data_IF_798082473151
#
_entry.id   IF_798082473151
#
_cell.length_a   1.000
_cell.length_b   1.000
_cell.length_c   1.000
_cell.angle_alpha   90.00
_cell.angle_beta   90.00
_cell.angle_gamma   90.00
#
_symmetry.space_group_name_H-M   'P 1'
#
loop_
_entity.id
_entity.type
_entity.pdbx_description
1 polymer ?
#
# COMPACT_ATOMS: atom_id res chain seq x y z
N UNK A 1 -19.22 1.91 22.82
CA UNK A 1 -20.07 0.99 23.97
C UNK A 1 -21.21 1.09 24.32
N UNK A 2 -21.88 0.33 23.60
CA UNK A 2 -23.24 0.20 24.26
C UNK A 2 -23.18 -1.05 25.83
N UNK A 3 -23.75 -0.36 26.71
CA UNK A 3 -24.00 -0.46 28.05
C UNK A 3 -25.10 -1.43 28.13
N UNK A 4 -24.27 -3.21 27.81
CA UNK A 4 -24.81 -4.12 27.86
C UNK A 4 -25.86 -4.99 28.82
N UNK A 5 -25.42 -4.14 30.21
CA UNK A 5 -26.06 -4.30 31.26
C UNK A 5 -27.48 -4.09 31.56
N UNK A 6 -28.60 -3.74 30.65
CA UNK A 6 -29.55 -3.25 30.39
C UNK A 6 -30.87 -3.41 29.31
N UNK A 7 -30.26 -4.74 28.56
CA UNK A 7 -31.22 -5.31 27.80
C UNK A 7 -31.27 -6.69 27.63
N UNK A 8 -32.44 -6.60 28.35
CA UNK A 8 -33.00 -7.95 28.51
C UNK A 8 -33.55 -8.84 27.25
N UNK A 9 -32.50 -9.24 26.23
CA UNK A 9 -32.70 -9.74 24.89
C UNK A 9 -33.18 -11.47 25.28
N UNK A 10 -33.51 -11.98 25.88
CA UNK A 10 -34.04 -12.97 26.41
C UNK A 10 -36.06 -13.26 25.89
N UNK A 11 -36.40 -11.99 25.61
CA UNK A 11 -37.58 -12.30 25.22
C UNK A 11 -38.24 -11.95 23.96
N UNK A 12 -37.20 -11.54 23.53
CA UNK A 12 -37.61 -11.28 21.52
C UNK A 12 -37.55 -13.04 20.74
N UNK A 13 -38.67 -13.93 20.69
CA UNK A 13 -38.77 -15.05 19.79
C UNK A 13 -38.78 -14.41 18.48
N UNK A 14 -37.88 -15.01 17.77
CA UNK A 14 -37.36 -15.11 16.12
C UNK A 14 -38.11 -15.89 15.41
N UNK A 15 -38.90 -16.33 14.60
CA UNK A 15 -38.52 -17.75 13.83
C UNK A 15 -37.93 -17.57 12.57
N UNK A 16 -37.19 -16.74 12.17
CA UNK A 16 -35.98 -16.44 11.09
C UNK A 16 -34.93 -16.13 11.83
N UNK A 17 -33.83 -16.68 11.37
CA UNK A 17 -32.35 -16.21 11.08
C UNK A 17 -32.20 -14.75 10.80
N UNK A 18 -32.39 -13.63 11.18
CA UNK A 18 -32.15 -12.50 10.86
C UNK A 18 -30.78 -11.84 10.28
N UNK A 19 -30.44 -11.34 9.58
CA UNK A 19 -29.41 -10.95 8.68
C UNK A 19 -29.01 -9.41 9.34
N UNK A 20 -27.61 -8.96 9.46
CA UNK A 20 -26.90 -7.81 10.26
C UNK A 20 -27.85 -6.42 9.11
N UNK A 21 -27.86 -6.84 8.27
CA UNK A 21 -28.42 -6.10 6.66
C UNK A 21 -29.51 -5.55 7.18
N UNK A 22 -30.47 -6.67 7.59
CA UNK A 22 -32.05 -6.80 8.32
C UNK A 22 -32.20 -5.95 8.82
N UNK A 23 -31.47 -6.47 10.33
CA UNK A 23 -31.55 -5.64 11.49
C UNK A 23 -31.22 -4.17 11.53
N UNK A 24 -30.46 -3.53 10.92
CA UNK A 24 -29.49 -2.02 10.49
C UNK A 24 -30.96 -1.41 9.56
N UNK A 25 -31.65 -2.04 8.89
CA UNK A 25 -33.19 -1.72 7.90
C UNK A 25 -34.13 -1.18 9.23
N UNK A 26 -34.61 -2.42 10.40
CA UNK A 26 -35.52 -2.23 11.56
C UNK A 26 -35.04 -0.89 12.44
N UNK A 27 -34.20 -1.11 12.38
CA UNK A 27 -33.18 0.38 13.22
C UNK A 27 -33.70 1.45 12.97
N UNK A 28 -33.32 1.76 11.28
CA UNK A 28 -33.22 3.16 10.85
C UNK A 28 -34.60 2.95 10.45
N UNK A 29 -35.47 2.32 9.93
CA UNK A 29 -37.10 2.52 10.12
C UNK A 29 -37.91 3.11 11.74
N UNK A 30 -37.11 2.30 12.44
CA UNK A 30 -37.51 2.96 13.99
C UNK A 30 -37.15 3.99 14.65
N UNK A 31 -35.76 4.44 13.96
CA UNK A 31 -35.44 6.11 13.98
C UNK A 31 -36.12 7.19 13.73
N UNK A 32 -36.49 6.55 12.52
CA UNK A 32 -37.12 7.72 11.07
C UNK A 32 -38.90 7.71 11.80
N UNK A 33 -39.31 6.52 12.48
CA UNK A 33 -40.64 7.29 13.33
C UNK A 33 -40.34 7.71 14.53
N UNK A 34 -39.42 7.48 15.45
CA UNK A 34 -39.08 8.29 16.54
C UNK A 34 -38.92 9.97 16.25
N UNK A 35 -38.08 9.94 14.82
CA UNK A 35 -37.68 11.73 14.88
C UNK A 35 -38.74 12.32 14.29
N UNK A 36 -39.65 11.51 13.81
CA UNK A 36 -41.25 12.26 13.60
C UNK A 36 -42.37 12.20 14.67
N UNK A 37 -41.82 11.69 16.05
CA UNK A 37 -42.51 11.49 16.96
C UNK A 37 -43.87 10.97 16.88
N UNK A 38 -43.76 10.03 15.76
CA UNK A 38 -45.01 8.82 15.34
C UNK A 38 -44.72 7.44 16.38
N UNK A 39 -45.50 6.94 16.76
CA UNK A 39 -45.91 5.77 17.60
C UNK A 39 -45.93 4.54 16.32
N UNK A 40 -45.06 3.98 16.98
CA UNK A 40 -45.03 2.29 15.90
C UNK A 40 -46.79 1.62 15.29
N UNK A 41 -47.07 1.84 14.35
CA UNK A 41 -47.90 1.18 13.53
C UNK A 41 -48.42 0.19 13.48
N UNK A 42 -49.26 -0.44 13.57
CA UNK A 42 -50.11 -1.69 13.37
C UNK A 42 -49.49 -2.37 12.50
N UNK A 43 -49.28 -1.61 10.93
CA UNK A 43 -49.19 -1.77 9.60
C UNK A 43 -47.44 -2.50 9.77
N UNK A 44 -46.27 -1.43 10.56
CA UNK A 44 -45.25 -2.31 10.73
C UNK A 44 -45.01 -3.10 11.23
N UNK A 45 -46.04 -3.56 12.89
CA UNK A 45 -46.47 -5.01 13.53
C UNK A 45 -46.49 -6.06 12.37
N UNK A 46 -47.04 -6.34 11.52
CA UNK A 46 -48.17 -6.93 10.87
C UNK A 46 -46.56 -7.09 9.28
N UNK A 47 -45.57 -6.13 9.05
CA UNK A 47 -44.60 -6.39 8.06
C UNK A 47 -43.62 -7.17 8.96
N UNK A 48 -43.56 -6.63 10.09
CA UNK A 48 -42.47 -7.38 10.89
C UNK A 48 -42.96 -9.07 11.17
N UNK A 49 -43.85 -9.34 11.24
CA UNK A 49 -44.81 -10.29 11.51
C UNK A 49 -44.43 -11.50 10.13
N UNK A 50 -44.76 -10.92 9.40
CA UNK A 50 -44.57 -11.87 7.39
C UNK A 50 -43.24 -11.68 7.57
N UNK A 51 -42.77 -10.72 7.59
CA UNK A 51 -41.06 -10.10 7.27
C UNK A 51 -39.72 -11.27 8.18
N UNK A 52 -40.13 -10.94 9.07
CA UNK A 52 -38.93 -11.24 10.36
C UNK A 52 -39.66 -12.51 11.39
N UNK A 53 -40.62 -12.60 11.32
CA UNK A 53 -41.19 -13.75 12.44
C UNK A 53 -41.16 -13.49 13.66
N UNK A 54 -41.27 -11.75 13.72
CA UNK A 54 -41.76 -11.20 14.80
C UNK A 54 -42.67 -11.59 15.53
N UNK A 55 -43.09 -12.01 16.92
CA UNK A 55 -44.58 -13.11 17.08
C UNK A 55 -44.83 -12.31 18.43
N UNK A 56 -43.74 -11.52 19.39
CA UNK A 56 -43.89 -10.81 20.22
C UNK A 56 -44.80 -9.29 20.15
N UNK A 57 -45.95 -9.46 19.81
CA UNK A 57 -46.46 -7.90 20.16
C UNK A 57 -46.38 -6.82 21.31
N UNK A 58 -45.63 -7.50 22.35
CA UNK A 58 -45.48 -6.77 23.48
C UNK A 58 -44.14 -5.93 23.67
N UNK A 59 -43.35 -6.81 22.68
CA UNK A 59 -42.13 -5.57 22.38
C UNK A 59 -42.55 -3.96 22.10
N UNK A 60 -43.30 -3.79 21.36
CA UNK A 60 -43.57 -2.96 20.49
C UNK A 60 -44.51 -1.96 21.13
N UNK A 61 -44.75 -2.52 22.43
CA UNK A 61 -45.45 -1.46 23.69
C UNK A 61 -44.29 -0.80 24.56
N UNK A 62 -42.97 -1.25 24.54
CA UNK A 62 -41.99 -0.52 25.54
C UNK A 62 -41.85 0.54 24.52
N UNK A 63 -41.13 1.68 25.55
CA UNK A 63 -40.63 2.84 24.78
C UNK A 63 -39.71 2.87 23.61
N UNK A 64 -40.22 3.92 22.60
CA UNK A 64 -39.21 4.13 21.39
C UNK A 64 -37.51 3.95 21.54
N UNK A 65 -37.02 4.43 22.41
CA UNK A 65 -35.59 4.65 22.20
C UNK A 65 -35.18 2.96 22.56
N UNK A 66 -36.02 2.29 23.86
CA UNK A 66 -35.39 1.16 24.28
C UNK A 66 -35.87 0.10 22.57
N UNK A 67 -36.43 0.08 22.03
CA UNK A 67 -37.22 -0.80 20.68
C UNK A 67 -35.71 -0.32 20.25
N UNK A 68 -34.97 0.79 19.53
CA UNK A 68 -34.10 1.14 18.84
C UNK A 68 -32.71 0.69 19.22
N UNK A 69 -32.82 0.87 21.02
CA UNK A 69 -31.34 0.13 21.72
C UNK A 69 -31.34 -1.63 20.99
N UNK A 70 -32.33 -1.53 21.49
CA UNK A 70 -32.62 -3.18 21.05
C UNK A 70 -32.03 -3.71 19.57
N UNK A 71 -32.87 -2.76 18.80
CA UNK A 71 -32.44 -3.42 17.02
C UNK A 71 -31.24 -2.99 16.86
N UNK A 72 -30.55 -1.56 17.52
CA UNK A 72 -28.84 -1.61 17.37
C UNK A 72 -27.89 -2.74 17.71
N UNK A 73 -28.69 -3.05 19.11
CA UNK A 73 -27.72 -4.24 19.73
C UNK A 73 -27.83 -5.37 19.40
N UNK A 74 -28.84 -5.65 18.84
CA UNK A 74 -29.25 -7.08 17.28
C UNK A 74 -28.12 -6.57 16.31
N UNK A 75 -28.12 -5.46 15.71
CA UNK A 75 -27.50 -5.62 14.71
C UNK A 75 -25.85 -5.75 15.24
N UNK A 76 -25.76 -5.13 16.22
CA UNK A 76 -23.98 -5.07 15.98
C UNK A 76 -23.56 -6.88 16.87
N UNK A 77 -24.54 -7.73 17.74
CA UNK A 77 -24.16 -8.70 17.57
C UNK A 77 -23.90 -9.93 16.58
N UNK A 78 -25.30 -9.63 15.46
CA UNK A 78 -25.44 -10.29 14.81
C UNK A 78 -24.39 -10.26 13.33
N UNK A 79 -23.61 -8.83 13.27
CA UNK A 79 -22.78 -8.24 12.45
C UNK A 79 -21.41 -9.18 13.32
N UNK A 80 -21.11 -8.82 14.28
CA UNK A 80 -20.21 -9.87 14.79
C UNK A 80 -20.11 -11.15 14.31
N UNK A 81 -20.76 -11.95 14.84
CA UNK A 81 -21.50 -13.15 14.40
C UNK A 81 -20.94 -13.30 13.02
N UNK A 82 -21.28 -12.93 12.26
CA UNK A 82 -21.14 -12.46 10.26
C UNK A 82 -19.69 -12.61 10.08
N UNK A 83 -18.82 -11.47 11.04
CA UNK A 83 -17.63 -11.32 10.36
C UNK A 83 -16.43 -12.41 10.93
N UNK A 84 -16.87 -12.97 12.74
CA UNK A 84 -16.51 -14.06 12.80
C UNK A 84 -16.07 -15.18 11.70
N UNK A 85 -17.61 -15.38 11.43
CA UNK A 85 -17.45 -16.86 10.73
C UNK A 85 -17.21 -16.36 9.60
N UNK A 86 -16.86 -15.08 8.70
CA UNK A 86 -16.48 -14.51 7.75
C UNK A 86 -15.04 -15.09 7.61
N UNK A 87 -14.02 -14.41 8.50
CA UNK A 87 -12.77 -14.85 8.88
C UNK A 87 -12.49 -16.39 9.00
N UNK A 88 -13.48 -17.16 9.87
CA UNK A 88 -12.56 -18.00 10.38
C UNK A 88 -12.85 -18.87 8.73
N UNK A 89 -13.72 -18.83 8.10
CA UNK A 89 -14.11 -19.24 6.72
C UNK A 89 -12.89 -18.88 5.89
N UNK A 90 -12.27 -17.42 6.19
CA UNK A 90 -11.38 -17.34 5.33
C UNK A 90 -10.02 -17.90 5.66
N UNK A 91 -9.77 -17.64 6.91
CA UNK A 91 -8.83 -18.27 7.56
C UNK A 91 -8.50 -19.62 7.24
N UNK A 92 -9.77 -20.77 7.40
CA UNK A 92 -9.89 -22.28 7.01
C UNK A 92 -8.94 -22.77 5.28
N UNK A 93 -9.91 -21.22 4.31
CA UNK A 93 -9.45 -21.44 3.06
C UNK A 93 -7.62 -20.96 2.71
N UNK A 94 -7.37 -20.02 3.67
CA UNK A 94 -5.86 -19.34 3.38
C UNK A 94 -4.89 -20.81 3.72
N UNK A 95 -5.28 -21.44 5.13
CA UNK A 95 -4.67 -22.62 5.42
C UNK A 95 -4.56 -24.09 4.26
N UNK A 96 -5.78 -24.00 3.56
CA UNK A 96 -5.98 -25.39 2.72
C UNK A 96 -5.01 -24.90 0.71
N UNK A 97 -5.09 -23.88 1.18
CA UNK A 97 -4.44 -22.88 -0.15
C UNK A 97 -3.00 -22.85 0.18
N UNK A 98 -2.64 -22.86 1.23
CA UNK A 98 -1.08 -22.40 2.00
C UNK A 98 0.13 -22.80 0.93
N UNK A 99 1.11 -23.16 1.38
CA UNK A 99 2.31 -23.38 0.92
C UNK A 99 2.72 -24.10 -0.71
N UNK A 100 1.80 -25.43 -0.46
CA UNK A 100 1.84 -25.85 -1.50
C UNK A 100 1.62 -25.32 -3.28
N UNK A 101 0.87 -24.37 -2.88
CA UNK A 101 0.38 -23.72 -4.12
C UNK A 101 1.60 -22.96 -4.94
N UNK A 102 2.01 -21.60 -4.20
CA UNK A 102 3.15 -21.25 -4.04
C UNK A 102 3.88 -21.93 -5.00
N UNK A 103 4.53 -23.42 -3.94
CA UNK A 103 5.13 -24.01 -4.41
C UNK A 103 5.37 -25.05 -5.71
N UNK A 104 3.71 -25.07 -6.28
CA UNK A 104 3.46 -25.94 -7.06
C UNK A 104 3.88 -24.55 -8.56
N UNK A 105 3.09 -23.43 -7.97
CA UNK A 105 3.16 -22.31 -9.25
C UNK A 105 4.62 -22.12 -9.72
N UNK A 106 5.28 -22.38 -8.59
CA UNK A 106 7.05 -22.19 -8.74
C UNK A 106 7.59 -23.38 -9.44
N UNK A 107 7.32 -24.29 -9.24
CA UNK A 107 7.40 -25.32 -9.87
C UNK A 107 7.09 -25.75 -11.56
N UNK A 108 5.96 -25.29 -11.98
CA UNK A 108 5.54 -25.52 -12.65
C UNK A 108 5.98 -24.34 -13.67
N UNK A 109 6.23 -23.25 -13.28
CA UNK A 109 6.90 -21.69 -14.01
C UNK A 109 7.94 -22.31 -14.52
N UNK A 110 8.91 -22.93 -13.46
CA UNK A 110 10.48 -23.37 -13.74
C UNK A 110 10.20 -24.39 -14.71
N UNK A 111 9.24 -25.30 -14.55
CA UNK A 111 9.15 -26.31 -15.63
C UNK A 111 8.87 -25.65 -17.24
N UNK A 112 8.30 -24.64 -17.29
CA UNK A 112 8.16 -24.51 -18.18
C UNK A 112 9.00 -23.31 -19.30
N UNK A 113 9.72 -22.15 -17.78
CA UNK A 113 11.13 -21.72 -18.24
C UNK A 113 11.99 -22.96 -18.86
N UNK A 114 12.36 -23.87 -18.34
CA UNK A 114 13.00 -25.01 -18.61
C UNK A 114 13.08 -25.71 -19.79
N UNK A 115 11.68 -25.44 -20.48
CA UNK A 115 11.06 -25.87 -21.82
C UNK A 115 11.61 -24.99 -23.24
N UNK A 116 11.10 -23.77 -22.32
CA UNK A 116 11.36 -22.68 -23.32
C UNK A 116 12.66 -22.37 -23.06
N UNK A 117 13.59 -22.32 -22.40
CA UNK A 117 15.03 -22.72 -22.64
C UNK A 117 15.34 -23.37 -23.43
N UNK A 118 15.16 -24.77 -23.66
CA UNK A 118 15.52 -25.86 -23.93
C UNK A 118 15.28 -25.84 -25.47
N UNK A 119 14.23 -25.30 -25.81
CA UNK A 119 13.28 -25.13 -27.41
C UNK A 119 14.14 -24.16 -27.71
N UNK A 120 14.93 -22.76 -27.35
CA UNK A 120 15.63 -21.90 -28.06
C UNK A 120 17.20 -21.77 -27.81
N UNK A 121 17.71 -22.48 -26.83
CA UNK A 121 19.51 -22.64 -26.85
C UNK A 121 19.07 -24.44 -26.95
N UNK A 122 18.40 -25.07 -27.06
CA UNK A 122 18.63 -26.82 -26.44
C UNK A 122 19.76 -27.25 -28.54
N UNK A 123 20.51 -28.59 -28.09
CA UNK A 123 20.89 -29.48 -28.91
C UNK A 123 21.02 -28.39 -30.39
N UNK A 124 22.35 -27.59 -30.15
CA UNK A 124 23.58 -27.61 -31.26
C UNK A 124 22.93 -25.92 -31.80
N UNK A 125 21.91 -24.98 -30.93
CA UNK A 125 21.92 -23.86 -31.12
C UNK A 125 22.51 -22.71 -30.39
N UNK A 126 23.83 -22.30 -31.08
CA UNK A 126 24.93 -21.29 -30.95
C UNK A 126 24.09 -19.58 -30.37
N UNK A 127 24.13 -19.63 -29.23
CA UNK A 127 23.42 -17.94 -28.61
C UNK A 127 24.24 -17.35 -29.65
N UNK A 128 23.65 -15.74 -30.06
CA UNK A 128 23.65 -15.22 -30.77
C UNK A 128 24.65 -14.45 -30.13
N UNK A 129 25.82 -13.46 -30.31
CA UNK A 129 26.95 -12.84 -29.55
C UNK A 129 27.16 -11.20 -30.76
N UNK A 130 26.39 -10.46 -29.63
CA UNK A 130 26.27 -9.14 -30.43
C UNK A 130 27.56 -8.04 -29.56
N UNK A 131 27.83 -7.28 -30.43
CA UNK A 131 28.34 -6.11 -29.96
C UNK A 131 28.01 -4.72 -29.71
N UNK A 132 29.08 -3.71 -29.73
CA UNK A 132 28.21 -2.60 -29.24
C UNK A 132 27.62 -1.77 -30.35
N UNK A 133 27.98 -2.34 -31.71
CA UNK A 133 27.33 -1.28 -32.86
C UNK A 133 26.23 -2.49 -33.05
N UNK A 134 25.71 -3.67 -32.26
CA UNK A 134 24.47 -3.98 -32.64
C UNK A 134 23.13 -3.45 -31.93
N UNK A 135 23.95 -2.52 -30.86
CA UNK A 135 22.68 -2.12 -29.99
C UNK A 135 22.39 -0.57 -30.67
N UNK A 136 22.54 -0.55 -32.06
CA UNK A 136 21.99 0.81 -32.97
C UNK A 136 21.61 -0.11 -34.38
N UNK A 137 22.45 -0.68 -34.76
CA UNK A 137 21.95 -1.34 -36.24
C UNK A 137 20.98 -2.58 -35.83
N UNK A 138 20.79 -3.30 -35.16
CA UNK A 138 20.01 -4.52 -34.82
C UNK A 138 19.88 -4.65 -33.43
N UNK A 139 18.96 -3.20 -33.44
CA UNK A 139 18.12 -3.49 -31.73
C UNK A 139 17.21 -4.74 -31.61
N UNK A 140 16.37 -4.86 -32.64
CA UNK A 140 15.19 -5.76 -32.50
C UNK A 140 15.99 -6.98 -32.22
N UNK A 141 17.21 -7.41 -32.84
CA UNK A 141 17.62 -8.91 -32.64
C UNK A 141 17.65 -8.98 -31.27
N UNK A 142 18.00 -7.78 -31.43
CA UNK A 142 19.22 -8.15 -29.15
C UNK A 142 17.90 -7.99 -28.50
N UNK A 143 16.91 -7.26 -29.27
CA UNK A 143 15.76 -7.62 -27.80
C UNK A 143 14.89 -9.23 -27.97
N UNK A 144 14.97 -9.39 -29.48
CA UNK A 144 14.04 -10.99 -28.88
C UNK A 144 15.27 -12.15 -28.43
N UNK A 145 16.45 -11.44 -28.41
CA UNK A 145 17.61 -12.54 -26.93
C UNK A 145 17.32 -11.62 -25.46
N UNK A 146 17.27 -10.61 -25.99
CA UNK A 146 17.48 -9.58 -24.21
C UNK A 146 16.22 -8.98 -24.28
N UNK A 147 15.06 -9.61 -23.38
CA UNK A 147 13.85 -8.62 -23.81
C UNK A 147 13.91 -7.84 -22.68
N UNK A 148 14.99 -7.73 -21.97
CA UNK A 148 14.66 -6.82 -20.58
C UNK A 148 16.26 -5.97 -20.78
N UNK A 149 16.01 -4.54 -20.82
CA UNK A 149 17.30 -3.46 -20.98
C UNK A 149 17.41 -3.26 -19.86
N UNK A 150 18.49 -3.30 -18.94
CA UNK A 150 18.49 -2.01 -17.28
C UNK A 150 19.64 -0.71 -17.66
N UNK A 151 18.97 0.26 -17.33
CA UNK A 151 19.74 1.41 -17.76
C UNK A 151 19.27 2.32 -16.95
N UNK A 152 20.20 3.44 -16.52
CA UNK A 152 19.80 4.25 -15.59
C UNK A 152 18.50 5.38 -16.32
N UNK A 153 17.83 6.18 -15.38
CA UNK A 153 16.55 6.82 -16.03
C UNK A 153 17.00 7.92 -17.47
N UNK A 154 18.48 8.69 -17.25
CA UNK A 154 18.89 9.70 -18.06
C UNK A 154 19.34 8.75 -19.49
N UNK A 155 19.66 7.20 -18.96
CA UNK A 155 20.82 6.85 -20.51
C UNK A 155 19.49 5.74 -21.09
N UNK A 156 17.97 5.83 -20.98
CA UNK A 156 17.02 4.19 -20.87
C UNK A 156 16.59 5.43 -22.31
N UNK A 157 16.53 6.19 -23.03
CA UNK A 157 16.10 6.47 -24.76
C UNK A 157 17.69 6.45 -25.49
N UNK A 158 18.60 6.63 -24.97
CA UNK A 158 19.78 6.31 -25.83
C UNK A 158 20.46 4.74 -25.26
N UNK A 159 19.85 3.78 -24.81
CA UNK A 159 20.62 2.57 -24.45
C UNK A 159 20.17 1.62 -26.15
N UNK A 160 19.37 1.48 -26.68
CA UNK A 160 19.03 1.34 -27.99
C UNK A 160 19.20 2.51 -29.19
N UNK A 161 19.07 1.93 -29.93
CA UNK A 161 18.38 3.11 -31.12
C UNK A 161 17.49 3.69 -30.83
N UNK A 162 17.29 5.11 -31.32
CA UNK A 162 16.15 5.99 -31.15
C UNK A 162 14.70 5.45 -31.44
N UNK A 163 14.77 4.52 -32.53
CA UNK A 163 13.59 3.94 -32.95
C UNK A 163 12.74 3.18 -32.67
N UNK A 164 13.69 2.51 -31.34
CA UNK A 164 13.08 1.32 -30.42
C UNK A 164 12.21 2.20 -29.11
N UNK A 165 11.16 1.33 -29.37
CA UNK A 165 9.44 1.51 -28.53
C UNK A 165 9.71 0.84 -27.18
N UNK A 166 9.70 0.56 -26.24
CA UNK A 166 9.83 -0.64 -25.16
C UNK A 166 7.84 -0.64 -24.67
N UNK A 167 7.73 -1.85 -25.00
CA UNK A 167 6.28 -2.42 -24.59
C UNK A 167 6.27 -1.71 -22.98
N UNK A 168 6.95 -1.56 -22.15
CA UNK A 168 7.04 -1.39 -20.58
C UNK A 168 8.14 -0.37 -20.08
N UNK A 169 8.14 0.34 -19.84
CA UNK A 169 9.24 0.85 -18.94
C UNK A 169 8.66 0.67 -17.56
N UNK A 170 9.90 0.09 -16.46
CA UNK A 170 9.59 0.10 -15.34
C UNK A 170 10.57 1.02 -14.73
N UNK A 171 10.41 1.97 -13.67
CA UNK A 171 10.94 3.21 -13.10
C UNK A 171 10.84 2.83 -11.28
N UNK A 172 12.14 2.71 -11.13
CA UNK A 172 12.21 2.26 -9.68
C UNK A 172 12.60 3.44 -9.07
N UNK A 173 12.72 4.08 -7.40
CA UNK A 173 12.61 5.35 -6.91
C UNK A 173 12.86 6.80 -7.95
N UNK A 174 11.24 6.42 -8.04
CA UNK A 174 10.79 7.69 -9.04
C UNK A 174 10.73 9.03 -8.65
N UNK A 175 10.75 8.79 -6.63
CA UNK A 175 11.08 10.28 -6.21
C UNK A 175 12.03 10.58 -5.64
N UNK A 176 13.04 9.94 -6.20
CA UNK A 176 14.50 10.68 -6.46
C UNK A 176 14.97 11.33 -7.83
N UNK A 177 13.67 10.81 -8.69
CA UNK A 177 14.08 11.42 -10.48
C UNK A 177 13.31 13.12 -10.76
N UNK A 178 14.56 13.78 -11.62
CA UNK A 178 13.64 14.83 -12.07
C UNK A 178 12.97 15.01 -12.56
N UNK A 179 11.66 15.91 -12.88
CA UNK A 179 10.36 16.02 -14.00
C UNK A 179 11.21 15.59 -15.21
N UNK A 180 12.32 16.44 -15.46
CA UNK A 180 12.66 16.32 -16.77
C UNK A 180 13.53 14.98 -17.48
N UNK A 181 14.10 14.04 -16.55
CA UNK A 181 14.76 13.12 -16.71
C UNK A 181 13.56 11.94 -16.80
N UNK A 182 13.07 11.96 -16.09
CA UNK A 182 11.71 11.31 -15.85
C UNK A 182 10.56 11.35 -17.02
N UNK A 183 10.24 12.42 -17.76
CA UNK A 183 9.59 12.77 -18.93
C UNK A 183 10.64 12.04 -20.22
N UNK A 184 11.86 12.05 -20.31
CA UNK A 184 13.00 11.70 -21.03
C UNK A 184 12.45 10.21 -21.02
N UNK A 185 12.81 9.82 -20.24
CA UNK A 185 12.30 7.82 -20.12
C UNK A 185 11.28 7.63 -20.40
N UNK A 186 10.12 8.38 -20.10
CA UNK A 186 8.54 7.94 -20.29
C UNK A 186 8.45 8.05 -22.29
N UNK A 187 9.22 8.84 -22.36
CA UNK A 187 9.19 8.73 -24.01
C UNK A 187 9.81 7.24 -25.15
N UNK A 188 10.62 6.54 -24.82
CA UNK A 188 10.62 5.42 -24.84
C UNK A 188 10.01 4.17 -24.70
N UNK A 189 9.06 4.01 -24.36
CA UNK A 189 7.98 3.72 -23.71
C UNK A 189 6.44 3.60 -24.04
N UNK A 190 5.85 2.60 -24.16
CA UNK A 190 3.90 2.83 -24.29
C UNK A 190 3.47 2.66 -23.31
N UNK A 191 4.12 1.82 -22.39
CA UNK A 191 3.17 1.60 -20.92
C UNK A 191 4.38 2.04 -20.13
N UNK A 192 4.28 2.32 -18.66
CA UNK A 192 4.67 2.67 -17.56
C UNK A 192 4.53 2.17 -16.06
N UNK A 193 5.45 1.46 -15.27
CA UNK A 193 4.90 1.38 -13.78
C UNK A 193 6.11 2.05 -13.12
N UNK A 194 5.70 2.88 -12.33
CA UNK A 194 6.50 3.95 -11.55
C UNK A 194 6.42 3.21 -10.07
N UNK A 195 7.57 3.23 -9.92
CA UNK A 195 7.89 2.81 -8.20
C UNK A 195 9.13 3.66 -7.72
N UNK A 196 7.76 4.17 -6.50
CA UNK A 196 8.69 4.93 -5.72
C UNK A 196 7.82 5.68 -3.98
N UNK A 197 8.48 5.98 -3.68
CA UNK A 197 7.73 7.04 -2.22
C UNK A 197 7.97 8.10 -1.84
N UNK A 198 6.86 8.46 -1.62
CA UNK A 198 6.74 10.08 -1.87
C UNK A 198 7.50 10.59 -0.10
N UNK A 199 7.54 9.75 1.07
CA UNK A 199 8.04 9.81 2.30
C UNK A 199 9.55 9.16 1.96
N UNK A 200 10.08 8.97 1.63
CA UNK A 200 11.61 8.68 1.44
C UNK A 200 12.20 10.14 0.95
N UNK A 201 13.38 10.32 0.66
CA UNK A 201 14.07 11.06 0.13
C UNK A 201 13.75 11.41 -1.24
N UNK A 202 13.18 12.76 -1.71
CA UNK A 202 12.72 13.23 -2.60
C UNK A 202 14.43 13.86 -3.73
N UNK A 203 13.83 14.24 -4.64
CA UNK A 203 14.90 14.97 -5.58
C UNK A 203 15.65 16.04 -5.11
N UNK A 204 16.84 16.34 -4.56
CA UNK A 204 17.48 17.34 -4.30
C UNK A 204 17.64 18.39 -5.42
N UNK A 205 16.84 19.57 -5.17
CA UNK A 205 17.15 20.77 -6.60
C UNK A 205 18.13 22.04 -5.37
N UNK A 206 19.49 21.94 -6.05
CA UNK A 206 20.09 23.40 -5.81
C UNK A 206 19.47 24.04 -5.81
N UNK A 207 19.31 26.15 -4.69
CA UNK A 207 18.80 26.79 -4.89
C UNK A 207 19.03 27.74 -6.23
N UNK A 208 19.97 27.52 -6.70
CA UNK A 208 20.01 28.17 -8.56
C UNK A 208 18.78 27.74 -9.35
N UNK A 209 18.82 26.64 -9.15
CA UNK A 209 18.06 25.56 -10.39
C UNK A 209 16.74 26.20 -10.02
N UNK A 210 16.37 26.08 -8.29
CA UNK A 210 15.61 26.71 -8.22
C UNK A 210 14.98 27.60 -8.57
N UNK A 211 15.46 28.68 -8.69
CA UNK A 211 15.35 30.28 -8.94
C UNK A 211 15.07 30.25 -10.74
N UNK A 212 16.10 29.61 -11.20
CA UNK A 212 15.86 29.59 -12.24
C UNK A 212 14.95 28.94 -13.23
N UNK A 213 14.70 27.66 -12.77
CA UNK A 213 12.85 26.50 -12.85
C UNK A 213 12.01 27.43 -12.73
N UNK A 214 11.73 28.41 -11.65
CA UNK A 214 10.88 28.79 -11.37
C UNK A 214 10.52 30.51 -12.24
N UNK A 215 11.46 30.93 -12.94
CA UNK A 215 11.32 31.75 -13.97
C UNK A 215 10.41 31.13 -14.97
N UNK A 216 10.99 30.18 -15.58
CA UNK A 216 10.52 29.30 -16.53
C UNK A 216 8.54 28.83 -15.90
N UNK A 217 9.01 28.66 -15.17
CA UNK A 217 7.13 27.90 -14.35
C UNK A 217 6.29 29.00 -14.56
N UNK A 218 6.79 30.06 -13.98
CA UNK A 218 5.60 31.55 -14.07
C UNK A 218 5.43 31.76 -15.67
N UNK A 219 6.52 32.21 -16.48
CA UNK A 219 6.21 32.14 -17.59
C UNK A 219 5.32 31.34 -18.66
N UNK A 220 5.23 30.36 -18.42
CA UNK A 220 4.01 29.29 -18.98
C UNK A 220 2.80 29.07 -18.47
N UNK A 221 2.54 29.49 -16.70
CA UNK A 221 1.12 28.99 -16.68
C UNK A 221 0.70 27.98 -16.61
N UNK A 222 1.52 26.83 -16.25
CA UNK A 222 1.68 25.40 -16.20
C UNK A 222 0.65 24.82 -14.87
N UNK A 223 0.52 23.57 -14.37
CA UNK A 223 0.31 23.04 -13.07
C UNK A 223 1.18 22.77 -12.46
N UNK A 224 0.63 23.38 -10.79
CA UNK A 224 1.92 23.42 -9.99
C UNK A 224 2.98 22.02 -9.79
N UNK A 225 1.75 20.51 -10.16
CA UNK A 225 2.16 19.37 -10.77
C UNK A 225 3.34 19.59 -11.25
N UNK A 226 3.90 20.09 -12.33
CA UNK A 226 4.89 20.66 -13.45
C UNK A 226 5.65 21.26 -12.77
N UNK A 227 6.05 21.76 -11.58
CA UNK A 227 7.03 22.21 -10.89
C UNK A 227 8.39 21.46 -10.81
N UNK A 228 9.50 21.89 -11.66
CA UNK A 228 10.89 20.93 -11.10
C UNK A 228 10.97 21.03 -9.83
N UNK A 229 10.78 21.31 -9.33
CA UNK A 229 11.40 21.30 -7.53
C UNK A 229 10.18 19.64 -7.35
N UNK A 230 9.39 19.36 -7.58
CA UNK A 230 8.42 18.21 -7.63
C UNK A 230 9.47 16.84 -7.72
N UNK A 231 9.82 15.61 -7.60
CA UNK A 231 9.80 14.49 -8.00
C UNK A 231 9.40 14.05 -8.87
N UNK A 232 9.78 13.25 -9.96
CA UNK A 232 8.94 13.01 -10.87
C UNK A 232 7.81 12.13 -10.19
N UNK A 233 7.49 11.24 -9.72
CA UNK A 233 6.79 10.57 -8.81
C UNK A 233 5.31 11.17 -8.08
N UNK A 234 6.22 12.65 -7.56
CA UNK A 234 5.03 13.80 -6.83
C UNK A 234 4.79 14.24 -8.39
N UNK A 235 5.27 14.74 -8.92
CA UNK A 235 4.34 15.31 -10.63
C UNK A 235 3.81 14.39 -11.21
N UNK A 236 3.63 13.24 -11.23
CA UNK A 236 3.01 12.17 -11.71
C UNK A 236 1.32 12.02 -11.09
N UNK A 237 1.51 11.79 -9.12
CA UNK A 237 0.39 12.07 -8.63
C UNK A 237 -0.29 13.55 -8.73
N UNK A 238 0.30 14.77 -9.03
CA UNK A 238 -0.13 15.96 -8.74
C UNK A 238 -1.22 15.91 -10.22
N UNK A 239 -0.40 15.40 -11.08
CA UNK A 239 -0.96 15.62 -12.71
C UNK A 239 -1.93 14.89 -13.21
N UNK A 240 -2.10 13.64 -12.35
CA UNK A 240 -3.00 12.28 -12.53
C UNK A 240 -3.51 11.35 -11.44
N UNK A 241 -4.21 12.66 -11.03
CA UNK A 241 -4.68 12.31 -8.90
C UNK A 241 -5.51 10.52 -9.41
N UNK A 242 -6.24 10.25 -10.82
CA UNK A 242 -6.76 8.96 -10.85
C UNK A 242 -6.13 7.65 -11.01
N UNK A 243 -5.10 8.10 -11.32
CA UNK A 243 -3.93 6.72 -11.77
C UNK A 243 -3.88 5.70 -10.80
N UNK A 244 -4.17 4.13 -11.73
CA UNK A 244 -3.77 3.30 -10.31
C UNK A 244 -2.66 3.27 -9.36
N UNK A 245 -3.43 3.08 -7.84
CA UNK A 245 -2.11 3.14 -7.09
C UNK A 245 -2.38 1.86 -6.04
N UNK A 246 -0.83 1.22 -6.02
CA UNK A 246 -0.85 0.07 -5.30
C UNK A 246 0.36 0.91 -4.14
N UNK A 247 0.08 0.33 -2.74
CA UNK A 247 0.59 0.34 -1.85
C UNK A 247 0.90 -0.78 -1.68
N UNK A 248 2.51 -1.05 -1.57
CA UNK A 248 3.16 -2.12 -0.92
C UNK A 248 3.70 -2.40 0.40
N UNK A 249 3.08 -3.05 1.00
CA UNK A 249 2.64 -2.72 2.75
C UNK A 249 3.36 -3.58 3.81
N UNK A 250 3.90 -5.01 3.02
CA UNK A 250 4.96 -5.78 3.45
C UNK A 250 6.06 -5.08 3.71
N UNK A 251 6.60 -5.32 4.50
CA UNK A 251 8.10 -4.95 4.96
C UNK A 251 9.11 -5.79 5.42
N UNK A 252 10.10 -6.56 4.86
CA UNK A 252 11.25 -7.74 5.48
C UNK A 252 12.92 -7.38 5.40
N UNK A 253 12.68 -5.90 5.15
CA UNK A 253 14.20 -5.43 5.44
C UNK A 253 14.86 -5.09 6.77
N UNK A 254 13.69 -4.63 7.43
CA UNK A 254 14.33 -3.74 8.49
C UNK A 254 13.72 -4.82 9.79
N UNK A 255 15.15 -4.17 10.81
CA UNK A 255 14.43 -4.85 12.03
C UNK A 255 13.09 -4.36 12.62
N UNK A 256 11.71 -5.15 13.35
CA UNK A 256 11.00 -4.40 13.86
C UNK A 256 10.65 -3.31 14.82
N UNK A 257 12.11 -3.54 15.79
CA UNK A 257 11.75 -1.70 16.12
C UNK A 257 12.09 -0.57 15.30
N UNK A 258 12.73 -0.87 14.51
CA UNK A 258 13.42 0.14 13.35
C UNK A 258 12.47 0.62 12.69
N UNK A 259 11.83 -0.32 11.88
CA UNK A 259 10.76 0.09 10.69
C UNK A 259 9.30 0.60 11.47
N UNK A 260 9.01 0.15 12.89
CA UNK A 260 8.09 0.45 13.51
C UNK A 260 8.24 1.75 13.69
N UNK A 261 8.92 2.41 14.13
CA UNK A 261 9.14 3.89 14.22
C UNK A 261 8.99 4.64 12.80
N UNK A 262 9.27 4.36 11.65
CA UNK A 262 8.85 4.86 10.28
C UNK A 262 7.65 4.38 10.25
N UNK A 263 6.88 3.33 10.73
CA UNK A 263 5.66 3.22 10.38
C UNK A 263 4.96 4.00 10.93
N UNK A 264 4.86 4.40 12.40
CA UNK A 264 4.08 5.28 12.90
C UNK A 264 4.44 6.63 12.68
N UNK A 265 5.22 7.43 12.30
CA UNK A 265 5.91 8.76 11.77
C UNK A 265 5.65 9.14 10.34
N UNK A 266 5.50 7.86 9.40
CA UNK A 266 5.69 8.35 7.73
C UNK A 266 4.39 7.73 7.38
N UNK A 267 3.95 6.23 7.58
CA UNK A 267 3.00 5.22 7.24
C UNK A 267 1.48 5.28 7.88
N UNK A 268 1.54 5.90 8.97
CA UNK A 268 0.42 6.20 9.63
C UNK A 268 -0.18 4.11 10.21
N UNK A 269 0.90 3.70 10.46
CA UNK A 269 0.82 2.45 10.97
C UNK A 269 0.54 1.43 10.03
N UNK A 270 0.16 1.41 8.74
CA UNK A 270 -0.33 1.26 7.65
C UNK A 270 0.66 -0.24 7.06
N UNK A 271 1.89 -0.43 7.42
CA UNK A 271 3.29 -0.86 7.12
C UNK A 271 2.97 -2.75 7.94
N UNK A 272 2.98 -3.57 7.17
CA UNK A 272 2.94 -4.58 7.74
C UNK A 272 4.56 -5.47 8.05
N UNK A 273 4.98 -5.54 9.03
CA UNK A 273 6.32 -5.77 9.58
C UNK A 273 6.48 -7.44 9.55
N UNK A 274 6.69 -7.98 8.39
CA UNK A 274 7.23 -9.45 8.27
C UNK A 274 8.46 -9.97 8.91
N UNK A 275 9.58 -9.16 9.61
CA UNK A 275 10.67 -9.64 10.06
C UNK A 275 10.42 -9.78 11.76
N UNK A 276 11.24 -10.67 12.09
CA UNK A 276 11.40 -11.32 13.50
C UNK A 276 12.07 -10.32 14.58
N UNK A 277 11.59 -10.09 15.48
CA UNK A 277 12.57 -9.24 16.68
C UNK A 277 13.16 -10.49 17.62
N UNK A 278 14.46 -11.28 17.54
CA UNK A 278 14.97 -12.08 18.31
C UNK A 278 15.42 -11.88 19.37
N UNK A 279 14.94 -10.92 20.05
CA UNK A 279 15.14 -10.34 21.26
C UNK A 279 16.60 -9.53 21.60
N UNK A 280 17.23 -9.08 20.68
CA UNK A 280 18.33 -8.07 20.29
C UNK A 280 18.11 -7.19 21.31
N UNK A 281 18.90 -6.49 22.15
CA UNK A 281 19.10 -5.47 22.62
C UNK A 281 19.47 -4.14 22.28
N UNK A 282 19.64 -3.06 22.26
CA UNK A 282 19.86 -1.69 21.74
C UNK A 282 19.94 -1.48 20.24
N UNK A 283 19.02 -1.88 19.43
CA UNK A 283 18.68 -1.82 18.12
C UNK A 283 18.53 -0.80 17.80
N UNK A 284 18.12 0.56 18.86
CA UNK A 284 17.48 1.58 18.45
C UNK A 284 18.15 2.67 19.72
N UNK A 285 19.24 2.97 19.76
CA UNK A 285 19.77 3.88 20.85
C UNK A 285 19.81 5.48 20.17
N UNK A 286 19.58 6.21 21.21
CA UNK A 286 19.97 7.97 20.76
C UNK A 286 20.97 8.33 21.60
N UNK A 287 21.77 8.48 21.56
CA UNK A 287 23.01 9.43 22.37
C UNK A 287 22.98 11.12 21.87
N UNK A 288 22.37 11.89 22.97
CA UNK A 288 22.37 12.93 23.10
C UNK A 288 23.83 13.61 23.31
N UNK A 289 24.17 14.43 22.64
CA UNK A 289 25.69 14.97 22.27
C UNK A 289 25.07 16.41 23.43
N UNK A 290 26.09 17.15 24.13
CA UNK A 290 25.94 18.62 24.59
C UNK A 290 25.89 19.52 23.42
N UNK A 291 25.22 20.65 23.38
CA UNK A 291 25.10 21.76 22.47
C UNK A 291 26.57 22.10 22.22
N UNK A 292 26.40 21.87 20.76
CA UNK A 292 27.83 22.42 20.36
C UNK A 292 27.96 22.83 18.61
N UNK A 293 29.06 23.80 18.16
CA UNK A 293 29.15 24.36 17.20
C UNK A 293 29.16 23.09 16.00
N UNK A 294 28.61 23.51 15.14
CA UNK A 294 29.06 22.92 13.85
C UNK A 294 30.13 23.16 13.27
N UNK A 295 31.21 22.68 13.02
CA UNK A 295 32.63 22.45 12.39
C UNK A 295 31.77 23.41 10.90
N UNK A 296 33.34 24.15 10.32
CA UNK A 296 32.92 24.35 8.52
C UNK A 296 32.40 22.98 8.03
N UNK A 297 32.18 23.35 7.19
CA UNK A 297 32.08 21.89 6.19
C UNK A 297 31.64 20.40 6.34
N UNK A 298 30.24 21.28 6.96
CA UNK A 298 29.11 20.13 7.66
C UNK A 298 29.41 19.03 8.46
N UNK A 299 30.29 19.18 8.82
CA UNK A 299 30.63 17.94 9.75
C UNK A 299 30.59 18.38 11.03
N UNK A 300 30.41 17.41 12.27
CA UNK A 300 30.90 17.98 13.92
C UNK A 300 31.97 16.42 14.41
N UNK A 301 33.14 17.46 14.56
CA UNK A 301 33.75 16.84 15.07
C UNK A 301 33.81 15.81 16.85
N UNK A 302 33.00 16.75 17.56
CA UNK A 302 32.43 15.84 18.84
C UNK A 302 31.17 14.68 18.19
N UNK A 303 30.73 14.75 17.40
CA UNK A 303 29.95 13.44 17.05
C UNK A 303 30.48 12.41 16.68
N UNK A 304 31.80 12.88 15.71
CA UNK A 304 32.74 12.01 15.42
C UNK A 304 33.64 11.35 16.49
N UNK A 305 33.84 12.05 17.53
CA UNK A 305 34.84 11.36 18.40
C UNK A 305 34.05 10.90 19.52
N UNK A 306 32.57 11.57 20.00
CA UNK A 306 32.09 10.58 20.28
C UNK A 306 31.54 8.54 19.74
N UNK A 307 31.28 8.71 18.76
CA UNK A 307 31.77 7.60 17.73
C UNK A 307 32.38 6.58 17.79
N UNK A 308 33.96 7.09 17.80
CA UNK A 308 35.14 6.92 17.50
C UNK A 308 35.58 6.41 19.09
N UNK A 309 35.26 6.57 20.15
CA UNK A 309 36.24 6.59 21.04
C UNK A 309 34.75 6.04 22.35
N UNK A 310 33.62 5.58 21.91
CA UNK A 310 32.61 5.50 23.27
C UNK A 310 31.56 4.48 22.18
N UNK A 311 31.17 4.63 20.71
CA UNK A 311 30.46 3.69 20.23
C UNK A 311 31.17 2.40 20.01
N UNK A 312 31.52 2.67 19.33
CA UNK A 312 32.65 1.83 18.43
C UNK A 312 33.58 0.88 18.70
N UNK A 313 34.22 1.08 20.15
CA UNK A 313 34.67 0.21 21.20
C UNK A 313 33.65 -0.82 21.99
N UNK A 314 32.27 -0.02 22.62
CA UNK A 314 31.20 -0.94 23.34
C UNK A 314 30.73 -1.84 22.36
N UNK A 315 30.70 -1.55 20.97
CA UNK A 315 30.09 -2.42 20.01
C UNK A 315 31.05 -3.79 19.60
N UNK A 316 32.49 -3.43 19.40
CA UNK A 316 33.62 -4.55 19.07
C UNK A 316 33.57 -5.76 20.19
N UNK A 317 33.32 -5.13 21.69
CA UNK A 317 33.70 -5.88 22.56
C UNK A 317 32.34 -7.41 22.61
N UNK A 318 31.48 -6.97 21.79
CA UNK A 318 30.50 -8.31 21.55
C UNK A 318 30.56 -9.04 20.39
#
# INVERSE_FOLDING_TARGET
YVDESNVSIENIKFKKNISSKKWMELWQECQMISDEDKSIGILFKIKNFFKYGMTNWNFYKQDMSKIITTFQAMFYSTKQIELTTAIEGLETYLNTVNEDLLTDLCNDSMIILKDKLARKYGANQKRKIFNENDLWKNPFKILEEYPVILSTTFSSKNSLNSDVVYDYLIMDEASQVDIATGALALSCAKNVVIVGDTKQLPNVVTDEIKEMTQIIFENFNISEGYKYTNSFLQSILDVMPNVAQTMLREHYRCHPKIINFCNQKFYHGELIIMTTDKGEDDVLSVIKTVKGNHERDHYSQRQIDIIKNEIIPSKSSK
#
